data_IF_330623944064
#
_entry.id   IF_330623944064
#
_cell.length_a   1.000
_cell.length_b   1.000
_cell.length_c   1.000
_cell.angle_alpha   90.00
_cell.angle_beta   90.00
_cell.angle_gamma   90.00
#
_symmetry.space_group_name_H-M   'P 1'
#
loop_
_entity.id
_entity.type
_entity.pdbx_description
1 polymer ?
#
# COMPACT_ATOMS: atom_id res chain seq x y z
N UNK A 1 -18.41 -35.17 -8.22
CA UNK A 1 -17.26 -34.35 -8.29
C UNK A 1 -17.17 -33.22 -8.75
N UNK A 2 -18.54 -32.10 -8.74
CA UNK A 2 -18.21 -30.97 -9.51
C UNK A 2 -19.09 -29.81 -8.96
N UNK A 3 -19.24 -30.36 -7.78
CA UNK A 3 -19.82 -28.67 -6.65
C UNK A 3 -18.97 -28.71 -5.49
N UNK A 4 -18.11 -29.34 -4.80
CA UNK A 4 -16.77 -28.25 -4.26
C UNK A 4 -16.14 -27.36 -5.39
N UNK A 5 -16.06 -26.79 -6.48
CA UNK A 5 -15.94 -26.06 -6.90
C UNK A 5 -16.65 -24.18 -7.23
N UNK A 6 -17.32 -24.67 -6.64
CA UNK A 6 -18.36 -23.06 -6.27
C UNK A 6 -17.90 -22.33 -5.17
N UNK A 7 -17.17 -20.84 -5.53
CA UNK A 7 -17.51 -20.15 -4.20
C UNK A 7 -16.16 -20.08 -3.42
N UNK A 8 -15.19 -20.38 -3.96
CA UNK A 8 -13.63 -19.45 -3.61
C UNK A 8 -14.17 -18.63 -4.23
N UNK A 9 -15.08 -17.82 -4.93
CA UNK A 9 -15.09 -15.78 -5.05
C UNK A 9 -14.65 -15.35 -4.29
N UNK A 10 -12.80 -15.55 -4.01
CA UNK A 10 -12.06 -14.86 -3.28
C UNK A 10 -12.93 -13.28 -2.95
N UNK A 11 -13.34 -13.27 -2.27
CA UNK A 11 -13.51 -11.83 -1.13
C UNK A 11 -12.60 -11.54 -1.51
N UNK A 12 -12.26 -10.19 -2.11
CA UNK A 12 -10.81 -9.85 -2.68
C UNK A 12 -9.93 -9.44 -0.90
N UNK A 13 -9.38 -10.40 -0.66
CA UNK A 13 -8.44 -10.44 0.08
C UNK A 13 -7.50 -9.10 0.61
N UNK A 14 -7.39 -8.86 -0.36
CA UNK A 14 -6.79 -7.78 -1.21
C UNK A 14 -7.01 -6.22 -0.47
N UNK A 15 -7.86 -5.49 -0.26
CA UNK A 15 -8.32 -4.56 0.40
C UNK A 15 -8.13 -5.09 2.13
N UNK A 16 -8.71 -6.22 2.73
CA UNK A 16 -8.43 -6.53 4.13
C UNK A 16 -6.92 -6.59 4.39
N UNK A 17 -6.28 -7.02 3.52
CA UNK A 17 -4.93 -7.07 3.58
C UNK A 17 -3.95 -5.37 3.78
N UNK A 18 -4.34 -4.65 2.48
CA UNK A 18 -3.97 -3.53 2.67
C UNK A 18 -3.62 -2.18 3.88
N UNK A 19 -4.95 -2.89 4.55
CA UNK A 19 -4.84 -1.53 5.16
C UNK A 19 -3.81 -1.39 6.58
N UNK A 20 -3.41 -2.73 6.89
CA UNK A 20 -2.35 -3.02 7.72
C UNK A 20 -0.94 -2.26 7.52
N UNK A 21 -0.43 -2.43 6.34
CA UNK A 21 0.39 -1.27 5.97
C UNK A 21 0.49 -0.15 5.45
N UNK A 22 -0.35 0.21 5.31
CA UNK A 22 -0.90 1.60 5.23
C UNK A 22 -0.95 2.43 6.65
N UNK A 23 -1.82 1.87 7.73
CA UNK A 23 -1.83 2.22 8.86
C UNK A 23 -0.55 2.65 9.62
N UNK A 24 0.10 1.18 9.55
CA UNK A 24 1.80 0.69 9.96
C UNK A 24 2.87 1.95 9.80
N UNK A 25 2.47 2.41 8.30
CA UNK A 25 3.55 3.05 7.41
C UNK A 25 3.52 4.22 7.45
N UNK A 26 2.47 4.78 7.16
CA UNK A 26 1.58 6.32 7.98
C UNK A 26 2.42 6.35 9.70
N UNK A 27 2.16 5.62 10.16
CA UNK A 27 2.06 5.99 11.90
C UNK A 27 4.13 5.88 12.02
N UNK A 28 4.43 4.92 11.07
CA UNK A 28 6.42 4.92 11.09
C UNK A 28 6.51 6.52 10.50
N UNK A 29 6.07 6.87 9.92
CA UNK A 29 6.71 8.27 9.06
C UNK A 29 6.47 9.69 10.60
N UNK A 30 4.95 9.42 11.19
CA UNK A 30 4.57 9.94 11.97
C UNK A 30 5.35 10.14 13.75
N UNK A 31 6.10 8.93 13.92
CA UNK A 31 6.73 8.51 14.68
C UNK A 31 8.68 8.70 14.31
N UNK A 32 8.63 8.99 13.17
CA UNK A 32 9.74 9.37 13.03
C UNK A 32 10.39 10.86 13.18
N UNK A 33 9.26 11.68 12.54
CA UNK A 33 8.99 13.06 12.71
C UNK A 33 8.82 13.66 14.06
N UNK A 34 8.26 12.75 14.99
CA UNK A 34 7.92 13.35 16.30
C UNK A 34 9.32 12.59 16.68
N UNK A 35 10.31 11.82 16.66
CA UNK A 35 11.41 11.47 17.23
C UNK A 35 12.65 12.31 16.64
N UNK A 36 12.50 13.89 15.93
CA UNK A 36 13.34 14.43 15.29
C UNK A 36 13.73 15.86 16.22
N UNK A 37 12.09 15.84 16.96
CA UNK A 37 12.03 16.64 18.16
C UNK A 37 12.60 16.51 19.66
N UNK A 38 11.75 14.66 19.60
CA UNK A 38 12.12 14.32 21.42
C UNK A 38 13.55 13.65 21.57
N UNK A 39 14.25 12.57 20.11
CA UNK A 39 15.65 12.41 19.90
C UNK A 39 15.71 11.08 21.61
N UNK A 40 14.90 10.75 21.68
CA UNK A 40 15.07 9.36 22.15
C UNK A 40 14.67 7.82 21.65
N UNK A 41 15.35 7.16 22.18
CA UNK A 41 16.04 6.02 21.43
C UNK A 41 14.58 4.93 21.36
N UNK A 42 13.48 5.11 22.68
CA UNK A 42 12.55 4.56 22.57
C UNK A 42 11.54 4.26 21.26
N UNK A 43 11.45 5.79 21.10
CA UNK A 43 11.02 6.19 20.05
C UNK A 43 11.08 6.03 18.40
N UNK A 44 12.54 5.85 18.81
CA UNK A 44 12.99 5.54 17.28
C UNK A 44 13.37 4.12 16.93
N UNK A 45 13.51 3.55 18.31
CA UNK A 45 12.92 2.03 18.22
C UNK A 45 11.54 1.32 17.33
N UNK A 46 11.07 1.82 18.21
CA UNK A 46 9.47 1.86 18.04
C UNK A 46 8.83 2.32 16.62
N UNK A 47 9.73 3.16 16.15
CA UNK A 47 9.30 3.76 14.49
C UNK A 47 10.19 2.84 13.89
N UNK A 48 11.39 1.96 14.07
CA UNK A 48 12.41 0.66 13.45
C UNK A 48 10.67 -0.13 13.32
N UNK A 49 10.59 -0.45 14.33
CA UNK A 49 9.61 -1.73 14.53
C UNK A 49 8.08 -1.73 13.26
N UNK A 50 7.71 -0.78 13.76
CA UNK A 50 6.60 0.21 12.79
C UNK A 50 6.76 -0.08 11.05
N UNK A 51 7.39 0.18 10.72
CA UNK A 51 8.33 0.26 9.39
C UNK A 51 8.83 -1.09 9.11
N UNK A 52 9.56 -2.29 9.64
CA UNK A 52 9.60 -3.16 9.63
C UNK A 52 8.67 -3.81 9.15
N UNK A 53 7.85 -4.00 10.55
CA UNK A 53 6.38 -4.89 10.31
C UNK A 53 5.47 -4.76 9.04
N UNK A 54 5.23 -3.06 8.72
CA UNK A 54 4.58 -2.45 7.65
C UNK A 54 5.29 -2.76 6.47
N UNK A 55 6.96 -2.64 6.03
CA UNK A 55 7.22 -3.48 5.16
C UNK A 55 6.87 -4.85 4.69
N UNK A 56 7.07 -5.38 5.49
CA UNK A 56 6.69 -7.04 5.81
C UNK A 56 5.32 -7.64 5.00
N UNK A 57 4.12 -6.91 5.80
CA UNK A 57 2.85 -6.77 5.28
C UNK A 57 2.69 -6.06 4.12
N UNK A 58 3.27 -5.13 3.30
CA UNK A 58 3.60 -4.44 2.21
C UNK A 58 4.17 -5.31 1.16
N UNK A 59 5.01 -6.19 1.35
CA UNK A 59 4.88 -7.82 0.52
C UNK A 59 3.69 -8.61 0.21
N UNK A 60 3.25 -8.59 1.76
CA UNK A 60 2.13 -9.89 1.41
C UNK A 60 0.86 -8.71 0.40
N UNK A 61 0.62 -7.74 1.29
CA UNK A 61 -0.53 -6.70 0.02
C UNK A 61 -0.25 -7.02 -1.36
N UNK A 62 1.37 -6.94 -1.79
CA UNK A 62 1.89 -7.25 -3.24
C UNK A 62 1.56 -8.45 -3.75
N UNK A 63 1.97 -9.27 -2.99
CA UNK A 63 1.20 -10.38 -3.26
C UNK A 63 -0.37 -10.66 -3.59
N UNK A 64 -1.08 -10.24 -2.46
CA UNK A 64 -2.47 -10.24 -3.05
C UNK A 64 -3.11 -9.93 -3.94
N UNK A 65 -2.38 -8.84 -5.04
CA UNK A 65 -2.35 -7.78 -5.91
C UNK A 65 -2.67 -8.47 -7.21
N UNK A 66 -1.90 -9.16 -7.47
CA UNK A 66 -2.42 -9.88 -8.80
C UNK A 66 -3.86 -10.42 -8.57
N UNK A 67 -3.96 -11.19 -8.04
CA UNK A 67 -5.60 -11.87 -7.75
C UNK A 67 -6.15 -11.07 -7.96
N UNK A 68 -5.99 -9.84 -7.19
CA UNK A 68 -7.28 -9.07 -7.04
C UNK A 68 -7.38 -8.13 -8.20
N UNK A 69 -6.48 -7.96 -8.95
CA UNK A 69 -6.29 -7.01 -10.54
C UNK A 69 -7.08 -8.00 -11.48
N UNK A 70 -6.76 -9.55 -11.44
CA UNK A 70 -7.53 -10.52 -12.59
C UNK A 70 -8.87 -10.62 -12.10
N UNK A 71 -9.10 -10.65 -10.61
CA UNK A 71 -10.11 -9.96 -10.53
C UNK A 71 -11.54 -9.30 -11.16
N UNK A 72 -10.62 -7.86 -10.74
CA UNK A 72 -11.27 -6.40 -11.24
C UNK A 72 -11.44 -6.78 -12.69
N UNK A 73 -10.64 -6.88 -13.40
CA UNK A 73 -10.76 -6.82 -15.26
C UNK A 73 -11.89 -8.03 -15.72
N UNK A 74 -11.75 -9.20 -14.77
CA UNK A 74 -12.73 -10.22 -15.12
C UNK A 74 -14.73 -9.33 -14.64
N UNK A 75 -14.30 -8.83 -13.53
CA UNK A 75 -15.79 -8.55 -13.38
C UNK A 75 -15.86 -6.98 -13.20
N UNK A 76 -15.40 -6.14 -13.46
CA UNK A 76 -15.72 -4.49 -13.81
C UNK A 76 -15.24 -3.91 -15.24
N UNK A 77 -14.67 -5.23 -15.96
CA UNK A 77 -14.09 -4.47 -17.01
C UNK A 77 -12.89 -3.75 -17.50
N UNK A 78 -12.50 -3.49 -18.62
CA UNK A 78 -11.06 -2.70 -19.08
C UNK A 78 -11.16 -1.13 -18.10
N UNK A 79 -11.95 -0.66 -18.18
CA UNK A 79 -12.78 0.90 -18.09
C UNK A 79 -11.67 1.37 -16.83
N UNK A 80 -11.29 0.79 -15.83
CA UNK A 80 -10.35 0.75 -14.64
C UNK A 80 -8.78 0.43 -15.37
N UNK A 81 -8.48 0.39 -16.14
CA UNK A 81 -7.26 -0.57 -16.16
C UNK A 81 -6.05 0.53 -16.39
N UNK A 82 -6.27 1.80 -16.31
CA UNK A 82 -5.20 2.88 -16.04
C UNK A 82 -5.21 2.93 -14.77
N UNK A 83 -5.93 3.06 -14.15
CA UNK A 83 -6.08 3.38 -12.16
C UNK A 83 -5.29 2.23 -12.02
N UNK A 84 -5.74 0.53 -12.27
CA UNK A 84 -5.11 -0.58 -12.05
C UNK A 84 -3.48 -0.37 -12.18
N UNK A 85 -3.34 0.37 -13.11
CA UNK A 85 -1.82 -0.13 -13.31
C UNK A 85 -0.84 0.89 -12.65
N UNK A 86 -1.94 2.02 -12.61
CA UNK A 86 -1.45 3.27 -11.72
C UNK A 86 -1.19 2.71 -9.74
N UNK A 87 -2.03 2.18 -9.47
CA UNK A 87 -2.48 2.16 -8.25
C UNK A 87 -1.18 0.64 -8.13
N UNK A 88 -1.21 -0.24 -8.67
CA UNK A 88 -0.17 -1.26 -8.73
C UNK A 88 1.32 -0.67 -8.35
N UNK A 89 1.24 0.29 -9.70
CA UNK A 89 2.96 1.07 -9.68
C UNK A 89 3.07 1.81 -8.03
N UNK A 90 2.49 2.54 -7.94
CA UNK A 90 2.65 3.29 -6.53
C UNK A 90 2.12 2.47 -5.58
N UNK A 91 1.92 1.46 -5.62
CA UNK A 91 2.11 0.70 -4.23
C UNK A 91 3.22 -0.05 -4.46
N UNK A 92 3.93 -0.65 -5.39
CA UNK A 92 5.62 -1.12 -5.08
C UNK A 92 6.91 0.02 -4.99
N UNK A 93 6.07 1.33 -5.60
CA UNK A 93 7.03 2.46 -5.46
C UNK A 93 7.05 2.55 -3.57
N UNK A 94 5.79 2.42 -3.04
CA UNK A 94 5.86 2.52 -1.79
C UNK A 94 6.20 1.78 -0.47
N UNK A 95 6.26 0.84 -0.91
CA UNK A 95 6.64 -0.48 -0.23
C UNK A 95 8.49 -0.59 -0.62
N UNK A 96 8.67 -0.10 -1.58
CA UNK A 96 10.32 -0.22 -2.00
C UNK A 96 11.06 1.31 -1.02
N UNK A 97 10.26 2.36 -1.14
CA UNK A 97 11.02 3.46 0.11
C UNK A 97 10.99 3.00 1.30
N UNK A 98 9.97 2.43 1.77
CA UNK A 98 9.74 1.81 3.02
C UNK A 98 10.59 0.98 3.25
N UNK A 99 10.93 -0.10 2.29
CA UNK A 99 11.97 -1.21 2.37
C UNK A 99 13.51 -0.31 2.40
N UNK A 100 13.77 0.88 1.54
CA UNK A 100 14.74 1.49 1.76
C UNK A 100 15.25 2.19 3.30
N UNK A 101 13.81 2.56 3.77
CA UNK A 101 13.98 3.27 5.04
C UNK A 101 14.57 1.79 6.18
N UNK A 102 14.10 1.17 5.67
CA UNK A 102 13.99 -0.36 6.53
C UNK A 102 15.74 -0.96 7.02
N UNK A 103 16.15 -1.00 5.69
CA UNK A 103 17.76 -1.05 5.61
C UNK A 103 18.50 0.31 6.02
N UNK A 104 18.03 0.86 5.73
CA UNK A 104 18.70 2.53 6.50
C UNK A 104 18.46 2.26 8.27
N UNK A 105 17.59 2.02 8.80
CA UNK A 105 17.20 2.33 10.01
C UNK A 105 18.21 0.82 11.17
N UNK A 106 18.03 -0.74 9.51
CA UNK A 106 19.06 -1.52 10.41
C UNK A 106 20.49 -1.34 10.02
N UNK A 107 20.99 -0.99 9.07
CA UNK A 107 22.65 -1.26 8.64
C UNK A 107 23.11 -0.01 8.86
N UNK A 108 22.32 1.44 8.72
CA UNK A 108 23.07 2.76 8.89
C UNK A 108 23.88 2.91 10.04
N UNK A 109 23.79 2.68 11.12
CA UNK A 109 24.59 2.46 12.82
C UNK A 109 25.96 2.15 12.00
N UNK A 110 26.40 0.56 11.65
CA UNK A 110 27.11 -0.18 11.36
C UNK A 110 27.80 0.03 10.04
N UNK A 111 27.11 1.39 8.99
CA UNK A 111 27.97 1.56 7.78
C UNK A 111 28.66 3.05 7.78
N UNK A 112 28.99 3.66 9.50
CA UNK A 112 29.61 4.43 10.14
C UNK A 112 29.38 5.75 9.40
N UNK A 113 27.96 6.37 8.68
CA UNK A 113 27.62 7.07 7.69
C UNK A 113 27.45 8.29 8.63
N UNK A 114 27.13 9.57 8.10
CA UNK A 114 26.89 11.24 9.18
C UNK A 114 25.32 10.54 9.46
N UNK A 115 25.35 10.84 11.09
CA UNK A 115 23.99 10.40 11.76
C UNK A 115 23.06 11.56 11.51
N UNK A 116 23.84 12.59 11.11
CA UNK A 116 22.43 14.06 10.21
C UNK A 116 22.10 13.44 8.71
N UNK A 117 22.80 12.37 7.89
CA UNK A 117 22.44 12.31 6.52
C UNK A 117 21.89 11.20 6.88
N UNK A 118 21.69 10.02 7.66
CA UNK A 118 21.15 8.61 8.08
C UNK A 118 19.45 9.24 8.65
N UNK A 119 19.71 10.56 9.47
CA UNK A 119 17.90 11.08 10.02
C UNK A 119 17.55 11.73 8.60
N UNK A 120 17.79 12.43 7.64
CA UNK A 120 17.65 13.02 7.13
C UNK A 120 16.96 11.86 5.51
N UNK A 121 17.81 10.62 5.52
CA UNK A 121 17.08 10.19 4.11
C UNK A 121 16.33 9.52 4.93
N UNK A 122 16.48 9.18 5.61
CA UNK A 122 14.73 8.28 6.40
C UNK A 122 13.67 9.41 6.41
N UNK A 123 13.88 10.33 6.65
CA UNK A 123 12.50 11.26 6.82
C UNK A 123 12.45 11.24 5.39
N UNK A 124 13.29 12.06 4.50
CA UNK A 124 12.97 12.07 3.28
C UNK A 124 12.28 11.09 2.39
N UNK A 125 12.52 9.37 2.50
CA UNK A 125 11.92 8.21 2.38
C UNK A 125 11.08 7.82 2.90
N UNK A 126 10.69 8.83 4.43
CA UNK A 126 9.59 8.33 4.82
C UNK A 126 8.23 9.38 4.32
N UNK A 127 8.64 10.14 3.74
CA UNK A 127 7.51 11.54 3.66
C UNK A 127 7.46 10.63 2.48
N UNK A 128 8.07 10.82 1.14
CA UNK A 128 8.15 10.37 -0.36
C UNK A 128 7.07 9.09 -0.24
N UNK A 129 7.88 7.99 0.57
CA UNK A 129 6.76 6.65 0.79
C UNK A 129 5.20 6.98 1.23
N UNK A 130 5.12 7.95 2.36
CA UNK A 130 3.63 8.24 2.46
C UNK A 130 3.18 9.10 1.50
N UNK A 131 3.70 10.22 0.75
CA UNK A 131 2.91 10.32 0.06
C UNK A 131 2.15 9.30 -1.30
N UNK A 132 3.16 8.82 -1.61
CA UNK A 132 3.16 7.54 -2.58
C UNK A 132 1.95 6.60 -2.21
N UNK A 133 1.99 5.88 -1.07
CA UNK A 133 1.08 5.46 -0.08
C UNK A 133 -0.26 6.08 -0.04
N UNK A 134 -0.61 7.36 0.19
CA UNK A 134 -1.83 7.94 0.41
C UNK A 134 -2.19 7.87 -0.97
N UNK A 135 -1.64 8.22 -1.78
CA UNK A 135 -1.94 8.56 -3.51
C UNK A 135 -2.48 7.19 -3.81
N UNK A 136 -1.98 5.96 -3.74
CA UNK A 136 -1.86 4.39 -3.76
C UNK A 136 -3.59 4.15 -3.18
N UNK A 137 -3.56 4.03 -1.88
CA UNK A 137 -5.04 3.89 -1.19
C UNK A 137 -6.17 4.93 -1.99
N UNK A 138 -5.56 6.42 -2.48
CA UNK A 138 -7.02 6.92 -2.85
C UNK A 138 -7.57 6.37 -4.01
N UNK A 139 -6.81 6.02 -5.18
CA UNK A 139 -6.84 5.07 -6.12
C UNK A 139 -6.89 3.64 -6.09
N UNK A 140 -6.84 3.56 -5.38
CA UNK A 140 -7.17 1.89 -4.36
C UNK A 140 -9.29 2.19 -4.13
N UNK A 141 -9.53 3.19 -3.17
CA UNK A 141 -11.24 3.49 -3.41
C UNK A 141 -11.51 4.05 -4.93
N UNK A 142 -10.82 4.37 -5.09
CA UNK A 142 -11.54 4.73 -6.78
C UNK A 142 -11.87 4.06 -8.08
N UNK A 143 -10.82 2.73 -7.92
CA UNK A 143 -11.04 1.60 -8.23
C UNK A 143 -12.56 0.44 -7.99
N UNK A 144 -12.54 0.73 -6.65
CA UNK A 144 -13.90 0.19 -5.91
C UNK A 144 -15.16 1.20 -6.73
N UNK A 145 -14.64 2.58 -6.46
CA UNK A 145 -16.31 3.17 -7.08
C UNK A 145 -16.29 3.72 -8.33
N UNK A 146 -15.64 3.19 -9.14
CA UNK A 146 -15.88 3.53 -10.61
C UNK A 146 -16.46 2.29 -11.39
N UNK A 147 -16.00 1.11 -10.64
CA UNK A 147 -16.80 -0.19 -11.21
C UNK A 147 -18.27 0.08 -10.89
N UNK A 148 -18.71 0.68 -9.80
CA UNK A 148 -20.16 0.36 -9.75
C UNK A 148 -21.22 1.76 -10.78
N UNK A 149 -20.15 2.87 -11.15
CA UNK A 149 -20.51 3.79 -11.84
C UNK A 149 -20.36 2.93 -13.40
N UNK A 150 -19.57 2.27 -13.59
CA UNK A 150 -19.79 1.34 -14.64
C UNK A 150 -20.84 0.33 -14.75
N UNK A 151 -21.24 -0.08 -14.01
CA UNK A 151 -22.32 -1.08 -14.22
C UNK A 151 -23.43 -0.80 -14.04
N UNK A 152 -23.50 0.46 -13.37
CA UNK A 152 -25.09 1.46 -13.41
C UNK A 152 -25.54 1.67 -14.42
N UNK A 153 -24.35 2.48 -15.17
CA UNK A 153 -24.58 2.42 -16.81
C UNK A 153 -24.72 1.55 -18.03
N UNK A 154 -24.38 0.48 -17.81
CA UNK A 154 -24.96 -1.07 -18.30
C UNK A 154 -25.92 -1.69 -17.89
N UNK A 155 -26.52 -0.87 -17.03
CA UNK A 155 -27.84 -1.34 -16.50
C UNK A 155 -29.07 -0.93 -16.92
N UNK A 156 -28.99 0.69 -17.45
CA UNK A 156 -30.31 1.54 -18.06
C UNK A 156 -30.15 1.57 -19.39
N UNK A 157 -30.14 0.57 -20.32
CA UNK A 157 -30.51 0.48 -21.38
C UNK A 157 -31.59 -0.63 -21.66
N UNK A 158 -32.23 -0.63 -20.95
CA UNK A 158 -32.84 -2.13 -21.41
C UNK A 158 -34.81 -1.47 -20.19
N UNK A 159 -35.98 -0.96 -21.34
CA UNK A 159 -37.13 -0.68 -20.66
C UNK A 159 -37.30 0.67 -20.80
N UNK A 160 -37.15 1.24 -22.17
CA UNK A 160 -38.62 2.29 -21.92
C UNK A 160 -38.63 1.95 -23.83
N UNK A 161 -39.57 1.32 -23.83
CA UNK A 161 -40.69 0.95 -25.02
C UNK A 161 -42.29 1.79 -25.13
#
# INVERSE_FOLDING_TARGET
MKIIRRRLEIMPLHPLVVHFPIALLLTATLIEIVNLFLKKESVSRMGTVLVFVGVLLGFVSLATGDPAEAFAFKNWGRGIHDTVELHSFLAGTSVTLFAIVAVIKLFGKRLKFNKNLIIALVIVFSITGSTTLAITGHLGGKIVYQHEQLTSKSGGTVDDD
#
